data_IF_235020401427
#
_entry.id   IF_235020401427
#
_cell.length_a   1.000
_cell.length_b   1.000
_cell.length_c   1.000
_cell.angle_alpha   90.00
_cell.angle_beta   90.00
_cell.angle_gamma   90.00
#
_symmetry.space_group_name_H-M   'P 1'
#
loop_
_entity.id
_entity.type
_entity.pdbx_description
1 polymer ?
#
# COMPACT_ATOMS: atom_id res chain seq x y z
N UNK A 1 -0.78 -7.31 11.36
CA UNK A 1 0.34 -8.59 11.69
C UNK A 1 1.57 -7.91 10.70
N UNK A 2 2.99 -8.44 11.01
CA UNK A 2 3.98 -8.46 10.12
C UNK A 2 3.88 -9.24 9.13
N UNK A 3 4.59 -9.42 7.75
CA UNK A 3 4.33 -10.12 6.47
C UNK A 3 4.70 -11.51 6.77
N UNK A 4 5.88 -11.53 7.83
CA UNK A 4 6.50 -12.53 8.29
C UNK A 4 5.52 -14.04 9.31
N UNK A 5 4.71 -13.55 10.51
CA UNK A 5 3.58 -13.60 10.85
C UNK A 5 2.84 -14.29 10.26
N UNK A 6 2.51 -13.16 8.76
CA UNK A 6 1.13 -13.89 8.07
C UNK A 6 1.52 -14.97 7.38
N UNK A 7 2.50 -16.43 7.36
CA UNK A 7 2.96 -17.42 6.74
C UNK A 7 1.95 -18.09 7.05
N UNK A 8 1.23 -18.98 6.48
CA UNK A 8 0.47 -19.78 6.47
C UNK A 8 -1.22 -19.69 6.85
N UNK A 9 -1.52 -18.51 6.70
CA UNK A 9 -2.67 -18.10 6.94
C UNK A 9 -3.30 -17.29 5.60
N UNK A 10 -4.59 -17.39 5.68
CA UNK A 10 -5.49 -16.84 4.50
C UNK A 10 -6.90 -15.61 5.35
N UNK A 11 -6.98 -14.48 4.28
CA UNK A 11 -7.63 -13.80 4.69
C UNK A 11 -8.50 -13.63 3.51
N UNK A 12 -10.13 -12.84 3.38
CA UNK A 12 -10.64 -12.79 2.88
C UNK A 12 -10.30 -11.22 1.72
N UNK A 13 -10.00 -10.29 2.61
CA UNK A 13 -9.54 -8.89 2.51
C UNK A 13 -8.31 -8.59 3.07
N UNK A 14 -7.30 -8.18 2.47
CA UNK A 14 -5.75 -8.07 2.96
C UNK A 14 -5.64 -6.71 2.44
N UNK A 15 -4.70 -5.86 3.46
CA UNK A 15 -4.50 -4.70 3.62
C UNK A 15 -2.65 -4.56 3.63
N UNK A 16 -1.87 -4.07 2.14
CA UNK A 16 -0.81 -4.07 2.29
C UNK A 16 -0.30 -3.12 3.06
N UNK A 17 -0.05 -2.30 3.91
CA UNK A 17 -0.07 -0.72 4.34
C UNK A 17 1.66 -0.55 4.30
N UNK A 18 2.05 0.98 3.73
CA UNK A 18 3.75 1.21 3.69
C UNK A 18 3.99 0.91 2.76
N UNK A 19 3.14 0.61 1.43
CA UNK A 19 4.52 -0.13 -0.11
C UNK A 19 4.81 0.65 0.04
N UNK A 20 5.91 1.04 -0.04
CA UNK A 20 6.93 1.48 -0.41
C UNK A 20 8.08 1.14 -1.02
N UNK A 21 9.14 1.60 -1.57
CA UNK A 21 10.97 1.48 -1.81
C UNK A 21 11.30 0.79 -0.37
N UNK A 22 12.10 -0.32 -0.23
CA UNK A 22 12.33 -1.26 0.79
C UNK A 22 11.75 -1.44 2.32
N UNK A 23 10.26 -1.47 1.80
CA UNK A 23 9.50 -1.41 2.82
C UNK A 23 9.91 -3.17 3.68
N UNK A 24 10.25 -4.06 2.74
CA UNK A 24 10.16 -5.34 3.15
C UNK A 24 11.57 -5.96 3.75
N UNK A 25 12.50 -4.74 3.36
CA UNK A 25 14.11 -5.01 3.47
C UNK A 25 14.74 -5.15 5.20
N UNK A 26 14.97 -6.29 5.70
CA UNK A 26 15.51 -6.65 6.46
C UNK A 26 17.26 -6.33 6.60
N UNK A 27 17.62 -5.75 7.87
CA UNK A 27 19.12 -5.28 7.61
C UNK A 27 20.54 -5.94 6.80
N UNK A 28 19.88 -7.33 7.17
CA UNK A 28 20.79 -8.25 6.23
C UNK A 28 20.85 -8.02 5.11
N UNK A 29 20.00 -7.43 4.15
CA UNK A 29 19.33 -7.50 2.68
C UNK A 29 19.73 -5.89 2.04
N UNK A 30 19.94 -5.62 2.94
CA UNK A 30 20.21 -3.86 2.63
C UNK A 30 21.94 -4.12 2.62
N UNK A 31 22.86 -4.73 3.20
CA UNK A 31 23.96 -4.87 3.18
C UNK A 31 24.34 -5.66 1.64
N UNK A 32 23.59 -6.73 1.06
CA UNK A 32 23.97 -7.61 0.20
C UNK A 32 23.16 -7.05 -1.09
N UNK A 33 22.46 -5.76 -1.12
CA UNK A 33 21.92 -5.71 -2.02
C UNK A 33 20.68 -6.96 -2.88
N UNK A 34 20.31 -7.57 -1.87
CA UNK A 34 20.00 -8.86 -2.17
C UNK A 34 17.61 -8.65 -1.99
N UNK A 35 17.53 -7.93 -3.25
CA UNK A 35 16.16 -8.00 -3.73
C UNK A 35 15.26 -9.04 -3.96
N UNK A 36 16.14 -10.28 -3.74
CA UNK A 36 15.12 -12.05 -3.59
C UNK A 36 14.23 -12.30 -2.83
N UNK A 37 15.06 -12.07 -1.50
CA UNK A 37 14.16 -11.84 -0.18
C UNK A 37 12.81 -11.17 -0.10
N UNK A 38 13.39 -9.85 -0.31
CA UNK A 38 11.82 -8.45 -0.19
C UNK A 38 10.67 -9.37 -0.99
N UNK A 39 10.83 -9.69 -2.95
CA UNK A 39 10.27 -10.68 -3.39
C UNK A 39 9.19 -11.57 -2.89
N UNK A 40 10.20 -12.09 -2.23
CA UNK A 40 9.93 -13.46 -1.89
C UNK A 40 8.59 -13.28 -0.35
N UNK A 41 8.54 -12.13 0.40
CA UNK A 41 8.51 -11.19 1.15
C UNK A 41 6.88 -10.53 0.21
N UNK A 42 7.11 -10.09 -0.59
CA UNK A 42 5.79 -9.27 -1.03
C UNK A 42 4.60 -10.51 -1.80
N UNK A 43 5.27 -11.64 -2.40
CA UNK A 43 4.75 -12.95 -2.96
C UNK A 43 3.98 -13.22 -1.57
N UNK A 44 4.51 -13.77 -0.67
CA UNK A 44 3.77 -14.20 0.22
C UNK A 44 2.57 -13.24 1.22
N UNK A 45 2.77 -11.85 0.75
CA UNK A 45 1.73 -10.89 1.03
C UNK A 45 0.75 -10.85 0.25
N UNK A 46 0.80 -10.68 -1.05
CA UNK A 46 -0.17 -10.74 -1.82
C UNK A 46 -1.10 -12.31 -1.82
N UNK A 47 -0.07 -13.36 -2.18
CA UNK A 47 -0.95 -14.30 -1.89
C UNK A 47 -2.01 -14.68 -0.04
N UNK A 48 -1.87 -13.91 0.60
CA UNK A 48 -2.47 -14.22 1.88
C UNK A 48 -4.15 -13.49 1.34
N UNK A 49 -4.13 -12.90 0.37
CA UNK A 49 -5.51 -12.27 0.42
C UNK A 49 -6.47 -13.54 -0.94
N UNK A 50 -7.71 -13.66 -0.61
CA UNK A 50 -8.72 -14.35 -1.06
C UNK A 50 -9.71 -13.96 -2.46
N UNK A 51 -10.07 -12.95 -1.68
CA UNK A 51 -10.64 -12.10 -2.73
C UNK A 51 -10.15 -10.43 -3.14
N UNK A 52 -9.82 -9.64 -1.90
CA UNK A 52 -9.72 -7.84 -2.66
C UNK A 52 -7.93 -7.80 -1.90
N UNK A 53 -7.19 -7.84 -2.63
CA UNK A 53 -5.71 -6.95 -2.13
C UNK A 53 -5.74 -5.02 -2.17
N UNK A 54 -5.44 -4.54 -1.24
CA UNK A 54 -5.07 -3.41 -1.24
C UNK A 54 -3.84 -2.84 -0.53
N UNK A 55 -2.97 -2.09 -1.93
CA UNK A 55 -1.56 -1.39 -1.27
C UNK A 55 -2.08 -0.06 -0.93
N UNK A 56 -1.24 0.38 0.24
CA UNK A 56 -1.40 1.74 0.86
C UNK A 56 0.14 2.27 1.18
N UNK A 57 -0.23 4.05 0.15
CA UNK A 57 0.97 4.26 0.36
C UNK A 57 1.00 5.37 1.26
N UNK A 58 1.67 6.44 2.09
CA UNK A 58 2.31 7.29 2.74
C UNK A 58 2.49 8.76 1.55
N UNK A 59 1.96 9.24 1.20
CA UNK A 59 2.58 10.76 0.61
C UNK A 59 3.44 11.29 1.01
N UNK A 60 3.36 11.36 2.70
CA UNK A 60 4.50 12.29 2.81
C UNK A 60 4.46 11.68 4.43
N UNK A 61 5.96 10.74 5.14
CA UNK A 61 5.68 10.38 6.41
C UNK A 61 6.74 11.60 7.15
N UNK A 62 6.91 11.79 8.70
CA UNK A 62 7.27 12.01 9.06
C UNK A 62 8.33 11.03 9.89
N UNK A 63 9.72 11.28 9.97
CA UNK A 63 10.40 10.09 10.18
C UNK A 63 12.15 10.62 10.79
N UNK A 64 11.93 10.31 12.21
CA UNK A 64 13.74 10.83 12.70
C UNK A 64 13.47 12.47 12.81
N UNK A 65 11.82 13.16 12.91
CA UNK A 65 11.84 14.49 13.11
C UNK A 65 11.76 15.30 11.57
N UNK A 66 12.21 14.68 10.52
CA UNK A 66 12.15 15.07 9.33
C UNK A 66 10.97 14.39 8.35
N UNK A 67 10.89 15.61 7.34
CA UNK A 67 10.27 15.29 6.27
C UNK A 67 10.11 14.33 5.11
N UNK A 68 9.77 13.12 5.18
CA UNK A 68 9.91 12.26 3.49
C UNK A 68 8.73 12.11 2.79
N UNK A 69 8.88 12.25 1.67
CA UNK A 69 8.10 11.27 0.49
C UNK A 69 9.15 10.21 0.04
N UNK A 70 7.96 9.22 0.59
CA UNK A 70 8.83 7.81 0.27
C UNK A 70 8.17 7.70 -1.20
N UNK A 71 8.90 6.81 -1.61
CA UNK A 71 9.04 6.12 -3.61
C UNK A 71 7.94 5.05 -3.23
N UNK A 72 7.01 4.82 -4.24
CA UNK A 72 6.28 3.68 -4.28
C UNK A 72 7.24 2.19 -4.54
N UNK A 73 6.29 0.99 -4.18
CA UNK A 73 7.53 0.27 -4.03
C UNK A 73 8.02 -0.33 -5.49
N UNK A 74 8.44 -0.73 -6.33
CA UNK A 74 8.90 -1.61 -7.32
C UNK A 74 8.36 -2.62 -7.64
N UNK A 75 8.05 -3.34 -6.58
CA UNK A 75 6.81 -4.95 -7.33
C UNK A 75 5.37 -4.51 -7.66
N UNK A 76 4.92 -2.88 -7.34
CA UNK A 76 3.84 -2.48 -8.07
C UNK A 76 3.96 -2.24 -9.34
N UNK A 77 5.12 -2.48 -10.02
CA UNK A 77 5.35 -1.76 -11.71
C UNK A 77 5.52 -3.15 -11.70
N UNK A 78 5.74 -4.56 -11.20
CA UNK A 78 5.92 -5.67 -12.19
C UNK A 78 4.70 -6.67 -11.71
N UNK A 79 3.54 -5.84 -11.02
CA UNK A 79 2.01 -6.82 -11.17
C UNK A 79 1.71 -6.05 -12.42
N UNK A 80 0.68 -7.36 -13.03
CA UNK A 80 -0.24 -6.74 -14.34
C UNK A 80 -1.06 -5.65 -13.93
N UNK A 81 -0.77 -4.56 -14.75
CA UNK A 81 -1.21 -3.21 -14.45
C UNK A 81 -2.88 -3.04 -14.97
N UNK A 82 -3.32 -3.92 -15.91
CA UNK A 82 -4.63 -4.39 -16.00
C UNK A 82 -5.24 -4.82 -14.95
N UNK A 83 -4.99 -5.36 -14.36
CA UNK A 83 -5.32 -5.85 -12.84
C UNK A 83 -5.52 -4.20 -11.38
N UNK A 84 -4.71 -3.45 -11.97
CA UNK A 84 -4.59 -2.17 -10.81
C UNK A 84 -5.33 -1.42 -10.99
N UNK A 85 -6.42 -1.40 -9.87
CA UNK A 85 -7.09 -0.02 -9.94
C UNK A 85 -5.92 1.01 -9.16
N UNK A 86 -5.64 2.15 -9.47
CA UNK A 86 -4.98 3.04 -9.04
C UNK A 86 -5.81 4.25 -8.19
N UNK A 87 -6.46 4.23 -7.37
CA UNK A 87 -7.12 5.15 -6.66
C UNK A 87 -6.45 6.33 -6.52
N UNK A 88 -7.11 7.16 -7.63
CA UNK A 88 -6.28 8.57 -8.02
C UNK A 88 -7.20 9.48 -6.57
N UNK A 89 -5.81 10.36 -5.80
CA UNK A 89 -5.92 10.89 -4.94
C UNK A 89 -7.81 11.43 -4.69
N UNK A 90 -8.25 11.07 -4.00
CA UNK A 90 -9.43 11.64 -3.23
C UNK A 90 -9.52 13.22 -4.25
N UNK A 91 -11.29 13.67 -5.56
CA UNK A 91 -11.03 14.48 -5.81
C UNK A 91 -11.20 15.57 -4.78
N UNK A 92 -10.95 16.47 -4.89
CA UNK A 92 -10.92 17.45 -3.78
C UNK A 92 -12.55 18.33 -3.65
N UNK A 93 -13.25 17.56 -2.96
CA UNK A 93 -14.59 17.33 -2.79
C UNK A 93 -14.65 19.63 -2.35
N UNK A 94 -15.20 20.51 -4.14
CA UNK A 94 -15.09 21.54 -3.71
C UNK A 94 -15.99 21.85 -2.65
N UNK A 95 -15.98 23.20 -1.65
CA UNK A 95 -16.70 23.69 -0.87
C UNK A 95 -18.09 23.79 -1.56
N UNK A 96 -18.46 23.58 -2.74
CA UNK A 96 -19.91 24.01 -3.38
C UNK A 96 -20.22 22.42 -3.62
N UNK A 97 -19.72 21.16 -3.77
CA UNK A 97 -20.23 20.35 -3.89
C UNK A 97 -20.56 19.50 -2.62
N UNK A 98 -20.43 19.88 -1.40
CA UNK A 98 -19.99 19.80 -0.31
C UNK A 98 -21.50 20.39 0.31
N UNK A 99 -21.79 21.45 -0.12
CA UNK A 99 -22.83 22.23 0.04
C UNK A 99 -24.11 21.64 -0.87
N UNK A 100 -24.11 21.07 -1.81
CA UNK A 100 -24.92 20.55 -2.69
C UNK A 100 -25.75 18.71 -1.75
N UNK A 101 -24.71 18.32 -1.57
CA UNK A 101 -25.15 17.29 -0.83
C UNK A 101 -25.57 17.28 0.62
N UNK A 102 -25.10 18.15 1.16
CA UNK A 102 -26.06 18.47 2.43
C UNK A 102 -27.39 19.32 2.14
N UNK A 103 -27.93 19.62 0.98
CA UNK A 103 -29.47 19.78 0.78
C UNK A 103 -30.57 18.48 0.72
N UNK A 104 -29.63 17.61 0.41
CA UNK A 104 -30.56 16.65 -0.50
C UNK A 104 -31.20 15.70 0.76
N UNK A 105 -30.12 15.77 1.77
CA UNK A 105 -30.50 14.88 3.07
C UNK A 105 -31.92 15.07 4.07
N UNK A 106 -32.46 16.17 3.59
CA UNK A 106 -33.89 16.78 4.62
C UNK A 106 -35.15 16.88 3.60
N UNK A 107 -35.58 15.55 3.17
CA UNK A 107 -36.97 15.41 3.02
C UNK A 107 -37.19 13.95 3.76
#
# INVERSE_FOLDING_TARGET
>A
MTLHASKGLEFPYVYLVEWKRDCCRTQSSIDEDNVDEERRLAYVGITRAQKELTFTLCKERRQYGELVRPEPSRFLLELPQDDLIWEQARKTITPEERMQKGQGQRR
#
